data_IF_451427758642
#
_entry.id   IF_451427758642
#
_cell.length_a   1.000
_cell.length_b   1.000
_cell.length_c   1.000
_cell.angle_alpha   90.00
_cell.angle_beta   90.00
_cell.angle_gamma   90.00
#
_symmetry.space_group_name_H-M   'P 1'
#
loop_
_entity.id
_entity.type
_entity.pdbx_description
1 polymer ?
#
# COMPACT_ATOMS: atom_id res chain seq x y z
N UNK A 1 9.54 8.99 -55.13
CA UNK A 1 10.43 7.53 -54.56
C UNK A 1 9.80 7.34 -53.31
N UNK A 2 9.70 6.11 -53.26
CA UNK A 2 9.09 4.57 -53.68
C UNK A 2 8.82 3.60 -52.48
N UNK A 3 7.95 3.17 -52.71
CA UNK A 3 7.20 2.44 -51.43
C UNK A 3 8.35 0.95 -51.16
N UNK A 4 8.15 0.11 -50.70
CA UNK A 4 8.50 -1.46 -50.43
C UNK A 4 9.67 -2.01 -50.07
N UNK A 5 10.16 -2.95 -50.15
CA UNK A 5 9.63 -4.58 -49.74
C UNK A 5 10.72 -5.19 -49.07
N UNK A 6 10.20 -6.01 -47.53
CA UNK A 6 10.22 -7.62 -48.11
C UNK A 6 10.57 -8.09 -47.63
N UNK A 7 11.11 -9.19 -46.69
CA UNK A 7 11.70 -10.65 -47.06
C UNK A 7 10.85 -11.68 -46.28
N UNK A 8 10.89 -12.71 -46.62
CA UNK A 8 9.90 -13.85 -46.10
C UNK A 8 10.67 -15.13 -46.37
N UNK A 9 10.00 -15.79 -45.29
CA UNK A 9 10.04 -17.34 -45.83
C UNK A 9 9.24 -18.18 -44.82
N UNK A 10 8.38 -19.03 -44.81
CA UNK A 10 7.95 -19.94 -45.40
C UNK A 10 8.01 -21.41 -44.82
N UNK A 11 7.63 -22.60 -45.52
CA UNK A 11 6.27 -23.21 -46.11
C UNK A 11 5.35 -23.75 -45.62
N UNK A 12 4.07 -23.90 -46.07
CA UNK A 12 3.27 -25.66 -46.57
C UNK A 12 2.19 -25.02 -47.13
N UNK A 13 1.59 -25.82 -48.01
CA UNK A 13 0.52 -26.24 -49.00
C UNK A 13 -0.67 -27.14 -48.72
N UNK A 14 -1.71 -27.32 -49.28
CA UNK A 14 -2.45 -27.53 -50.30
C UNK A 14 -3.96 -27.03 -50.24
N UNK A 15 -4.63 -26.69 -51.01
CA UNK A 15 -5.48 -26.53 -52.53
C UNK A 15 -6.59 -27.20 -52.25
N UNK A 16 -7.73 -26.81 -53.18
CA UNK A 16 -8.91 -27.12 -53.49
C UNK A 16 -10.14 -26.78 -52.83
N UNK A 17 -11.35 -26.61 -53.65
CA UNK A 17 -11.90 -26.17 -54.84
C UNK A 17 -12.89 -25.30 -55.16
N UNK A 18 -13.71 -24.61 -55.53
CA UNK A 18 -14.65 -23.87 -56.14
C UNK A 18 -16.21 -24.05 -56.12
N UNK A 19 -17.35 -23.31 -55.98
CA UNK A 19 -18.03 -22.96 -57.16
C UNK A 19 -19.25 -22.02 -56.66
N UNK A 20 -19.42 -21.08 -57.18
CA UNK A 20 -21.08 -20.72 -57.62
C UNK A 20 -21.25 -19.29 -56.83
N UNK A 21 -21.97 -18.08 -57.59
CA UNK A 21 -23.08 -17.68 -56.97
C UNK A 21 -24.40 -17.75 -57.71
N UNK A 22 -25.39 -16.99 -58.37
CA UNK A 22 -25.56 -15.15 -57.49
C UNK A 22 -27.11 -15.19 -57.45
N UNK A 23 -26.81 -13.65 -57.31
CA UNK A 23 -28.62 -13.04 -57.25
C UNK A 23 -29.87 -13.16 -56.67
N UNK A 24 -30.27 -11.94 -56.32
CA UNK A 24 -31.14 -10.73 -56.60
C UNK A 24 -32.51 -10.87 -55.94
N UNK A 25 -32.81 -9.40 -55.29
CA UNK A 25 -34.17 -8.77 -55.35
C UNK A 25 -34.57 -8.63 -53.87
N UNK A 26 -34.71 -7.11 -53.61
CA UNK A 26 -35.30 -6.39 -52.86
C UNK A 26 -36.47 -6.96 -53.50
N UNK A 27 -38.04 -7.07 -52.63
CA UNK A 27 -39.21 -6.95 -52.43
C UNK A 27 -39.81 -6.51 -50.92
N UNK A 28 -40.43 -5.58 -50.84
CA UNK A 28 -40.36 -4.66 -49.49
C UNK A 28 -42.31 -5.09 -49.57
N UNK A 29 -42.77 -5.54 -48.17
CA UNK A 29 -43.81 -5.47 -47.31
C UNK A 29 -44.58 -5.95 -47.27
N UNK A 30 -44.79 -6.11 -45.42
CA UNK A 30 -46.62 -6.63 -44.83
C UNK A 30 -46.55 -7.71 -44.23
N UNK A 31 -46.32 -7.64 -43.00
CA UNK A 31 -47.17 -7.87 -41.62
C UNK A 31 -48.86 -8.61 -41.63
N UNK A 32 -48.34 -9.93 -41.54
CA UNK A 32 -49.59 -11.02 -40.59
C UNK A 32 -48.60 -11.57 -39.38
N UNK A 33 -49.30 -10.65 -38.26
CA UNK A 33 -48.70 -11.22 -36.68
C UNK A 33 -49.52 -12.65 -36.54
N UNK A 34 -48.99 -13.81 -36.30
CA UNK A 34 -49.83 -14.77 -36.06
C UNK A 34 -48.38 -15.97 -35.68
N UNK A 35 -47.95 -16.11 -34.26
CA UNK A 35 -47.76 -16.93 -33.90
C UNK A 35 -46.61 -17.05 -32.15
N UNK A 36 -47.03 -17.49 -31.40
CA UNK A 36 -46.16 -16.95 -29.91
C UNK A 36 -45.20 -18.48 -29.95
N UNK A 37 -44.40 -18.65 -30.95
CA UNK A 37 -43.26 -19.67 -30.57
C UNK A 37 -42.14 -19.64 -31.72
N UNK A 38 -41.57 -18.98 -30.72
CA UNK A 38 -39.36 -19.21 -31.38
C UNK A 38 -39.08 -17.97 -30.38
N UNK A 39 -38.87 -18.53 -29.21
CA UNK A 39 -38.14 -17.83 -28.00
C UNK A 39 -36.97 -18.09 -27.64
N UNK A 40 -35.90 -18.08 -28.91
CA UNK A 40 -34.48 -18.52 -29.25
C UNK A 40 -33.64 -17.72 -30.21
N UNK A 41 -33.71 -16.38 -29.86
CA UNK A 41 -32.24 -15.84 -30.95
C UNK A 41 -32.23 -14.85 -30.05
N UNK A 42 -31.33 -14.47 -29.02
CA UNK A 42 -30.53 -13.46 -28.57
C UNK A 42 -29.26 -14.28 -27.76
N UNK A 43 -27.76 -13.81 -27.85
CA UNK A 43 -26.69 -14.08 -26.90
C UNK A 43 -27.01 -12.87 -26.40
N UNK A 44 -27.26 -12.81 -25.61
CA UNK A 44 -27.43 -11.92 -24.15
C UNK A 44 -25.80 -11.97 -23.84
N UNK A 45 -24.79 -10.94 -24.54
CA UNK A 45 -23.73 -10.81 -23.38
C UNK A 45 -24.00 -10.62 -21.78
N UNK A 46 -23.86 -11.54 -21.38
CA UNK A 46 -24.00 -11.93 -19.81
C UNK A 46 -23.00 -11.98 -19.30
N UNK A 47 -22.91 -10.33 -18.50
CA UNK A 47 -21.69 -10.69 -17.24
C UNK A 47 -20.84 -10.73 -17.00
N UNK A 48 -20.00 -9.59 -17.45
CA UNK A 48 -18.11 -10.07 -16.94
C UNK A 48 -17.95 -9.71 -15.14
N UNK A 49 -19.81 -10.04 -14.58
CA UNK A 49 -19.60 -9.91 -13.35
C UNK A 49 -19.01 -11.04 -12.79
N UNK A 50 -19.48 -11.98 -13.31
CA UNK A 50 -18.75 -13.26 -12.48
C UNK A 50 -17.37 -13.24 -12.19
N UNK A 51 -16.69 -13.21 -13.57
CA UNK A 51 -15.24 -13.12 -13.77
C UNK A 51 -14.34 -12.33 -12.74
N UNK A 52 -15.48 -10.65 -12.91
CA UNK A 52 -14.38 -9.89 -12.06
C UNK A 52 -14.57 -9.73 -10.29
N UNK A 53 -16.20 -10.82 -10.23
CA UNK A 53 -16.29 -11.44 -9.00
C UNK A 53 -15.34 -12.36 -8.65
N UNK A 54 -14.89 -13.19 -9.51
CA UNK A 54 -14.16 -14.36 -9.09
C UNK A 54 -12.53 -14.06 -9.38
N UNK A 55 -12.26 -13.10 -9.62
CA UNK A 55 -10.71 -11.79 -9.77
C UNK A 55 -10.89 -11.36 -8.29
N UNK A 56 -12.11 -10.62 -7.97
CA UNK A 56 -11.79 -9.96 -7.00
C UNK A 56 -11.53 -11.04 -5.25
N UNK A 57 -12.41 -12.14 -5.83
CA UNK A 57 -12.40 -13.15 -4.50
C UNK A 57 -10.92 -13.45 -4.52
N UNK A 58 -10.20 -13.80 -5.89
CA UNK A 58 -9.05 -14.68 -5.39
C UNK A 58 -8.12 -13.48 -4.95
N UNK A 59 -8.10 -12.37 -5.17
CA UNK A 59 -7.18 -11.39 -4.59
C UNK A 59 -7.47 -11.42 -3.13
N UNK A 60 -8.83 -11.25 -2.52
CA UNK A 60 -9.18 -11.56 -1.66
C UNK A 60 -8.58 -12.68 -0.49
N UNK A 61 -8.62 -13.88 -1.42
CA UNK A 61 -7.93 -15.11 -0.54
C UNK A 61 -6.58 -15.50 -0.96
N UNK A 62 -5.73 -14.62 -1.71
CA UNK A 62 -4.74 -14.68 -1.82
C UNK A 62 -3.91 -13.49 -0.35
N UNK A 63 -4.41 -12.79 0.28
CA UNK A 63 -4.33 -12.15 1.34
C UNK A 63 -5.01 -12.60 2.47
N UNK A 64 -5.67 -13.96 2.27
CA UNK A 64 -5.84 -14.55 3.76
C UNK A 64 -5.44 -15.87 4.14
N UNK A 65 -4.48 -16.81 2.73
CA UNK A 65 -4.10 -18.35 3.12
C UNK A 65 -2.82 -18.05 3.59
N UNK A 66 -2.30 -16.75 3.55
CA UNK A 66 -0.73 -17.08 4.51
C UNK A 66 -0.31 -17.27 6.25
N UNK A 67 -1.62 -17.41 7.01
CA UNK A 67 -1.76 -17.70 8.22
C UNK A 67 -1.18 -18.89 8.49
N UNK A 68 -0.72 -19.88 7.88
CA UNK A 68 -0.21 -21.20 7.96
C UNK A 68 1.45 -20.68 6.80
N UNK A 69 1.73 -20.37 6.79
CA UNK A 69 3.16 -20.29 6.50
C UNK A 69 4.47 -20.42 7.58
N UNK A 70 5.37 -21.26 7.78
CA UNK A 70 6.67 -21.63 8.66
C UNK A 70 6.82 -20.39 9.37
N UNK A 71 7.21 -20.09 10.59
CA UNK A 71 7.24 -18.45 11.13
C UNK A 71 8.42 -17.93 10.48
N UNK A 72 7.39 -16.91 9.45
CA UNK A 72 8.22 -16.18 8.57
C UNK A 72 9.28 -15.16 8.97
N UNK A 73 10.10 -15.45 8.94
CA UNK A 73 11.29 -14.88 9.47
C UNK A 73 10.81 -13.23 8.67
N UNK A 74 10.97 -11.90 9.37
CA UNK A 74 10.90 -10.82 8.76
C UNK A 74 12.23 -10.26 9.27
N UNK A 75 12.34 -8.92 8.72
CA UNK A 75 13.97 -7.87 8.33
C UNK A 75 13.65 -6.94 9.69
N UNK A 76 14.81 -7.19 10.60
CA UNK A 76 14.67 -6.55 12.17
C UNK A 76 15.89 -5.83 11.57
N UNK A 77 15.92 -4.56 12.11
CA UNK A 77 16.91 -2.95 11.96
C UNK A 77 17.41 -3.44 13.65
N UNK A 78 18.59 -3.41 13.60
CA UNK A 78 19.28 -3.39 14.92
C UNK A 78 20.51 -2.29 14.64
N UNK A 79 19.93 -1.25 15.45
CA UNK A 79 21.07 -0.09 14.94
C UNK A 79 21.76 0.32 16.55
N UNK A 80 23.17 0.62 16.54
CA UNK A 80 24.09 1.24 17.49
C UNK A 80 24.43 2.70 17.36
N UNK A 81 23.99 3.51 17.93
CA UNK A 81 24.40 5.07 17.71
C UNK A 81 25.65 5.56 18.54
N UNK A 82 25.76 4.37 19.42
CA UNK A 82 26.97 4.69 20.48
C UNK A 82 28.60 5.00 19.58
N UNK A 83 29.38 5.21 20.09
CA UNK A 83 30.72 5.05 19.51
C UNK A 83 31.20 3.20 19.56
N UNK A 84 32.39 3.47 18.84
CA UNK A 84 33.03 2.00 18.29
C UNK A 84 33.71 2.06 18.17
N UNK A 85 34.61 0.94 17.68
CA UNK A 85 35.25 0.85 16.65
C UNK A 85 34.63 -1.01 16.18
N UNK A 86 34.77 -1.94 17.31
CA UNK A 86 34.14 -3.15 16.65
C UNK A 86 33.44 -3.52 18.22
N UNK A 87 31.48 -3.72 16.68
CA UNK A 87 30.46 -3.66 17.22
C UNK A 87 29.58 -4.78 16.44
N UNK A 88 29.28 -5.40 17.59
CA UNK A 88 28.57 -7.03 17.22
C UNK A 88 27.40 -7.22 18.04
N UNK A 89 26.42 -7.65 17.84
CA UNK A 89 24.79 -7.68 18.48
C UNK A 89 25.05 -9.09 18.55
N UNK A 90 24.47 -9.89 19.57
CA UNK A 90 24.42 -11.16 20.21
C UNK A 90 22.91 -11.24 20.85
N UNK A 91 22.24 -11.85 20.58
CA UNK A 91 20.26 -12.33 21.05
C UNK A 91 20.00 -13.68 21.11
N UNK A 92 18.50 -13.98 21.81
CA UNK A 92 18.17 -15.33 21.76
C UNK A 92 17.88 -15.89 20.20
N UNK A 93 17.60 -14.91 18.92
CA UNK A 93 17.81 -15.48 17.67
C UNK A 93 19.06 -16.16 17.61
N UNK A 94 20.14 -16.10 17.60
CA UNK A 94 21.50 -16.46 17.47
C UNK A 94 21.94 -17.32 18.41
N UNK A 95 21.44 -17.81 19.36
CA UNK A 95 22.03 -18.48 20.63
C UNK A 95 22.94 -17.65 21.34
N UNK A 96 23.05 -16.63 21.36
CA UNK A 96 23.39 -15.80 21.47
C UNK A 96 25.23 -15.47 21.04
N UNK A 97 25.41 -15.99 19.57
CA UNK A 97 26.74 -16.03 18.84
C UNK A 97 26.74 -14.57 18.54
N UNK A 98 27.55 -13.74 18.07
CA UNK A 98 28.36 -12.37 18.01
C UNK A 98 27.97 -11.99 16.42
N UNK A 99 27.18 -11.36 15.82
CA UNK A 99 27.40 -10.88 14.29
C UNK A 99 27.04 -9.67 14.14
N UNK A 100 28.62 -9.33 13.69
CA UNK A 100 29.05 -7.76 13.32
C UNK A 100 28.14 -6.95 12.45
N UNK A 101 28.10 -5.87 13.25
CA UNK A 101 27.28 -4.69 12.81
C UNK A 101 28.09 -3.77 11.63
N UNK A 102 27.84 -3.11 10.19
CA UNK A 102 27.73 -3.08 9.41
C UNK A 102 28.20 -1.24 9.85
N UNK A 103 29.17 -0.05 9.62
CA UNK A 103 29.48 0.80 10.29
C UNK A 103 29.10 1.87 9.04
N UNK A 104 28.06 2.47 9.10
CA UNK A 104 27.79 4.13 8.49
C UNK A 104 28.64 4.86 8.91
N UNK A 105 28.19 6.38 9.11
CA UNK A 105 28.86 7.49 9.53
C UNK A 105 28.91 7.39 10.59
N UNK A 106 27.54 7.48 11.42
CA UNK A 106 27.24 7.85 12.79
C UNK A 106 26.57 6.80 13.16
N UNK A 107 26.20 5.75 12.62
CA UNK A 107 25.91 4.52 12.84
C UNK A 107 26.28 3.06 13.30
N UNK A 108 25.94 2.39 13.80
CA UNK A 108 26.12 0.79 13.30
C UNK A 108 24.81 -0.22 12.95
N UNK A 109 24.74 -0.75 11.69
CA UNK A 109 23.33 -1.56 11.54
C UNK A 109 24.18 -2.40 11.14
N UNK A 110 22.82 -3.34 11.48
CA UNK A 110 22.79 -4.87 11.12
C UNK A 110 20.83 -5.01 11.06
N UNK A 111 21.29 -6.06 9.42
CA UNK A 111 19.60 -6.06 9.80
C UNK A 111 19.20 -7.98 9.52
N UNK A 112 18.23 -8.24 10.21
CA UNK A 112 18.51 -9.66 10.41
C UNK A 112 17.21 -10.05 10.51
N UNK A 113 16.90 -11.56 10.13
CA UNK A 113 15.34 -11.99 9.54
C UNK A 113 14.65 -12.66 10.86
N UNK A 114 14.26 -11.99 11.48
CA UNK A 114 13.89 -12.88 13.13
C UNK A 114 12.12 -12.86 13.10
N UNK A 115 11.65 -14.44 13.32
CA UNK A 115 10.03 -14.74 13.50
C UNK A 115 9.43 -13.63 14.33
N UNK A 116 8.60 -13.69 14.04
CA UNK A 116 7.43 -13.09 15.13
C UNK A 116 7.68 -13.37 16.44
N UNK A 117 7.52 -12.58 17.37
CA UNK A 117 7.30 -12.64 19.04
C UNK A 117 8.32 -12.08 19.33
N UNK A 118 9.25 -11.75 20.79
CA UNK A 118 9.53 -11.44 21.86
C UNK A 118 11.47 -11.90 21.53
N UNK A 119 12.21 -10.78 21.11
CA UNK A 119 13.53 -11.43 21.12
C UNK A 119 14.18 -10.44 21.77
N UNK A 120 15.44 -11.09 23.13
CA UNK A 120 16.05 -10.52 23.91
C UNK A 120 17.36 -10.20 23.02
N UNK A 121 18.36 -9.26 22.80
CA UNK A 121 19.31 -8.97 22.29
C UNK A 121 20.17 -8.03 23.43
N UNK A 122 21.84 -7.85 22.99
CA UNK A 122 22.75 -7.09 23.79
C UNK A 122 23.83 -7.02 22.71
N UNK A 123 24.31 -5.41 22.90
CA UNK A 123 25.75 -5.46 22.00
C UNK A 123 26.85 -5.76 22.57
N UNK A 124 27.75 -5.97 21.98
CA UNK A 124 29.29 -6.16 22.44
C UNK A 124 29.92 -5.26 21.61
N UNK A 125 30.38 -3.79 22.43
CA UNK A 125 31.20 -3.14 21.82
C UNK A 125 32.58 -2.75 22.15
N UNK A 126 33.52 -2.95 21.57
CA UNK A 126 35.01 -3.20 22.03
C UNK A 126 35.69 -3.81 23.11
N UNK A 127 34.57 -5.33 23.38
CA UNK A 127 35.11 -6.14 24.29
C UNK A 127 34.27 -6.16 25.27
N UNK A 128 33.48 -5.12 25.63
CA UNK A 128 32.42 -4.83 26.72
C UNK A 128 31.05 -5.22 26.06
N UNK A 129 30.19 -5.72 26.93
CA UNK A 129 28.79 -6.07 26.71
C UNK A 129 27.68 -4.85 27.37
N UNK A 130 27.46 -4.27 26.32
CA UNK A 130 26.43 -2.94 26.71
C UNK A 130 24.91 -3.05 26.34
N UNK A 131 23.97 -2.48 26.56
CA UNK A 131 22.69 -1.98 25.65
C UNK A 131 22.05 -0.45 25.02
N UNK A 132 21.43 -0.43 24.52
CA UNK A 132 20.77 0.60 24.22
C UNK A 132 19.98 1.21 24.98
N UNK A 133 20.27 2.64 25.89
CA UNK A 133 19.10 3.29 26.89
C UNK A 133 18.22 4.09 26.33
N UNK A 134 18.07 4.00 24.58
CA UNK A 134 16.84 4.26 24.00
C UNK A 134 15.81 3.40 24.08
N UNK A 135 16.50 2.35 24.11
CA UNK A 135 15.42 1.40 23.69
C UNK A 135 15.13 0.25 24.99
N UNK A 136 13.93 -0.32 24.93
CA UNK A 136 13.04 -1.08 26.56
C UNK A 136 14.39 -2.12 26.32
N UNK A 137 14.40 -2.39 27.95
CA UNK A 137 15.29 -3.53 28.24
C UNK A 137 14.10 -4.41 29.19
N UNK A 138 15.02 -5.67 29.52
CA UNK A 138 14.66 -6.74 30.23
C UNK A 138 15.81 -7.01 30.89
N UNK A 139 15.56 -7.45 32.72
CA UNK A 139 16.34 -8.09 33.00
C UNK A 139 15.89 -9.43 33.64
N UNK A 140 16.91 -9.91 33.09
CA UNK A 140 17.52 -11.76 33.38
C UNK A 140 17.48 -11.89 34.89
N UNK A 141 17.18 -12.86 35.36
CA UNK A 141 16.97 -14.16 36.83
C UNK A 141 18.86 -13.89 36.64
N UNK A 142 19.68 -14.22 36.16
CA UNK A 142 21.03 -13.87 36.73
C UNK A 142 21.23 -12.02 36.58
N UNK A 143 20.64 -11.52 36.37
CA UNK A 143 20.69 -10.02 36.90
C UNK A 143 21.71 -9.51 35.65
N UNK A 144 21.23 -10.06 34.27
CA UNK A 144 21.99 -9.33 33.32
C UNK A 144 20.42 -8.40 32.43
N UNK A 145 20.84 -7.14 32.64
CA UNK A 145 20.23 -6.26 31.45
C UNK A 145 20.17 -6.79 30.10
N UNK A 146 19.55 -6.84 29.33
CA UNK A 146 19.84 -7.01 27.91
C UNK A 146 18.35 -6.15 27.26
N UNK A 147 18.68 -6.12 25.89
CA UNK A 147 17.13 -4.77 25.62
C UNK A 147 16.34 -6.12 24.24
N UNK A 148 14.87 -5.91 24.95
CA UNK A 148 14.37 -6.38 24.12
C UNK A 148 13.42 -5.89 23.06
N UNK A 149 13.23 -7.06 21.89
CA UNK A 149 12.31 -6.25 20.55
C UNK A 149 10.83 -7.34 20.77
N UNK A 150 9.81 -6.93 20.45
CA UNK A 150 8.77 -7.08 19.64
C UNK A 150 8.17 -7.10 18.61
N UNK A 151 8.44 -8.28 17.38
CA UNK A 151 8.47 -8.12 16.04
C UNK A 151 7.22 -8.56 15.55
N UNK A 152 6.26 -7.99 15.92
CA UNK A 152 5.02 -8.22 15.33
C UNK A 152 4.86 -8.02 13.73
N UNK A 153 3.57 -8.84 13.18
CA UNK A 153 2.70 -8.82 12.05
C UNK A 153 2.80 -7.45 11.69
N UNK A 154 1.56 -6.40 12.56
CA UNK A 154 1.51 -5.25 11.84
C UNK A 154 2.64 -3.96 11.48
N UNK A 155 3.94 -4.94 12.24
CA UNK A 155 4.94 -3.80 11.61
C UNK A 155 5.64 -3.67 10.21
N UNK A 156 4.76 -4.73 9.45
CA UNK A 156 5.62 -4.93 8.17
C UNK A 156 4.35 -4.21 7.20
N UNK A 157 3.23 -4.50 7.38
CA UNK A 157 2.22 -3.57 6.93
C UNK A 157 1.90 -2.34 6.63
N UNK A 158 2.35 -1.26 5.94
CA UNK A 158 2.32 0.22 6.07
C UNK A 158 1.83 0.52 6.83
N UNK A 159 0.09 0.09 6.52
CA UNK A 159 -1.11 0.68 6.81
C UNK A 159 -1.46 0.71 8.57
N UNK A 160 -0.78 -0.43 8.86
CA UNK A 160 -1.38 -1.52 10.08
C UNK A 160 -0.33 -0.36 10.97
N UNK A 161 1.06 -0.43 10.54
CA UNK A 161 2.36 0.01 11.36
C UNK A 161 1.88 1.70 12.01
N UNK A 162 1.50 2.17 11.04
CA UNK A 162 0.76 3.58 10.99
C UNK A 162 -0.07 3.72 11.58
N UNK A 163 -1.25 3.02 11.83
CA UNK A 163 -2.52 3.12 12.56
C UNK A 163 -2.28 2.66 14.03
N UNK A 164 -1.04 1.55 14.70
CA UNK A 164 -0.99 1.30 15.78
C UNK A 164 0.30 2.56 16.45
N UNK A 165 0.85 3.26 14.95
CA UNK A 165 1.74 4.34 16.08
C UNK A 165 1.01 5.28 16.06
N UNK A 166 -0.14 5.87 15.62
CA UNK A 166 -1.31 6.83 16.07
C UNK A 166 -2.00 7.00 16.89
N UNK A 167 -2.43 5.51 17.45
CA UNK A 167 -2.70 5.21 18.73
C UNK A 167 -1.86 5.05 19.89
N UNK A 168 -0.57 5.21 19.72
CA UNK A 168 0.45 5.59 20.88
C UNK A 168 0.66 6.65 21.03
N UNK A 169 0.56 7.70 20.03
CA UNK A 169 0.57 9.50 20.59
C UNK A 169 -1.25 9.44 20.89
N UNK A 170 -0.98 10.40 21.31
CA UNK A 170 -2.22 10.26 22.56
C UNK A 170 -2.73 12.03 21.73
N UNK A 171 -2.86 11.23 20.54
CA UNK A 171 -3.17 12.71 19.34
C UNK A 171 -4.75 12.67 19.25
N UNK A 172 -5.57 11.72 20.06
CA UNK A 172 -6.91 11.72 19.78
C UNK A 172 -7.80 13.14 19.82
N UNK A 173 -7.46 14.03 20.07
CA UNK A 173 -7.51 15.20 20.25
C UNK A 173 -7.39 15.97 18.74
N UNK A 174 -6.41 15.57 18.26
CA UNK A 174 -6.31 15.98 16.61
C UNK A 174 -6.90 15.26 15.94
N UNK A 175 -7.70 14.64 16.02
CA UNK A 175 -7.94 13.73 15.17
C UNK A 175 -9.50 14.32 14.62
N UNK A 176 -9.97 14.91 15.18
CA UNK A 176 -11.39 16.02 14.95
C UNK A 176 -10.93 17.21 14.74
N UNK A 177 -11.52 17.83 13.30
CA UNK A 177 -11.18 18.77 12.77
C UNK A 177 -12.70 19.60 12.48
N UNK A 178 -12.93 20.62 13.83
CA UNK A 178 -12.17 20.90 14.82
C UNK A 178 -12.29 20.28 15.76
N UNK A 179 -10.95 20.79 16.75
CA UNK A 179 -10.75 19.66 18.40
C UNK A 179 -11.96 19.91 19.23
N UNK A 180 -12.35 18.70 19.00
CA UNK A 180 -12.93 18.33 19.95
C UNK A 180 -14.64 19.11 20.07
N UNK A 181 -15.92 18.85 20.81
CA UNK A 181 -17.61 18.92 20.51
C UNK A 181 -17.83 20.53 20.57
N UNK A 182 -18.75 20.61 19.10
CA UNK A 182 -19.00 21.99 18.77
C UNK A 182 -20.10 22.71 19.63
N UNK A 183 -19.56 23.86 20.43
CA UNK A 183 -20.08 24.95 22.01
C UNK A 183 -20.17 25.83 21.41
N UNK A 184 -21.21 26.58 21.83
CA UNK A 184 -22.09 27.43 22.04
C UNK A 184 -21.93 29.16 22.98
N UNK A 185 -20.37 28.24 23.45
CA UNK A 185 -20.52 29.41 24.55
C UNK A 185 -19.27 30.47 23.62
N UNK A 186 -19.14 31.80 24.15
CA UNK A 186 -18.90 32.66 23.44
C UNK A 186 -17.13 32.65 23.91
N UNK A 187 -16.02 31.90 22.57
CA UNK A 187 -14.82 31.93 22.77
C UNK A 187 -13.84 33.25 23.74
N UNK A 188 -13.69 32.83 25.10
CA UNK A 188 -12.72 33.18 25.88
C UNK A 188 -11.24 33.52 25.14
N UNK A 189 -11.22 34.75 24.70
CA UNK A 189 -9.71 35.15 24.27
C UNK A 189 -8.29 34.68 25.49
N UNK A 190 -7.43 33.69 25.19
CA UNK A 190 -6.83 33.60 26.51
C UNK A 190 -5.59 35.00 25.96
N UNK A 191 -5.02 35.40 26.96
CA UNK A 191 -4.31 36.16 27.02
C UNK A 191 -2.68 36.09 25.90
N UNK A 192 -2.30 34.95 26.06
CA UNK A 192 -1.49 34.58 24.88
C UNK A 192 -1.62 34.53 23.48
N UNK A 193 -3.18 34.73 23.27
CA UNK A 193 -3.29 34.52 21.36
C UNK A 193 -3.82 36.16 21.22
N UNK A 194 -3.79 37.18 22.03
CA UNK A 194 -4.01 38.25 21.81
C UNK A 194 -2.90 38.86 20.61
N UNK A 195 -1.94 38.13 20.72
CA UNK A 195 -0.93 38.88 19.53
C UNK A 195 -0.83 38.46 17.90
N UNK A 196 -2.18 37.07 17.85
CA UNK A 196 -1.51 36.58 16.72
C UNK A 196 -3.21 37.68 15.95
N UNK A 197 -2.45 37.94 14.83
CA UNK A 197 -2.77 38.52 14.03
C UNK A 197 -4.41 37.30 13.34
N UNK A 198 -5.61 37.48 12.56
CA UNK A 198 -5.86 37.18 11.73
C UNK A 198 -5.34 36.69 10.63
N UNK A 199 -4.85 35.19 10.12
CA UNK A 199 -4.24 35.04 8.63
C UNK A 199 -4.54 35.65 7.76
N UNK A 200 -4.01 35.98 7.04
CA UNK A 200 -3.82 36.84 5.46
C UNK A 200 -4.83 35.56 4.69
N UNK A 201 -5.79 36.78 3.72
CA UNK A 201 -6.64 35.86 2.75
C UNK A 201 -5.94 35.51 2.04
N UNK A 202 -6.02 33.95 1.75
CA UNK A 202 -5.17 33.58 0.17
C UNK A 202 -6.22 34.12 -0.88
N UNK A 203 -5.03 34.55 -2.37
CA UNK A 203 -5.38 35.00 -3.25
C UNK A 203 -6.77 33.92 -3.78
N UNK A 204 -6.04 32.71 -3.73
CA UNK A 204 -7.23 32.12 -4.19
C UNK A 204 -8.76 32.28 -4.04
N UNK A 205 -9.20 32.42 -2.96
CA UNK A 205 -10.17 33.21 -2.60
C UNK A 205 -11.05 34.07 -3.62
N UNK A 206 -9.69 35.33 -3.88
CA UNK A 206 -10.07 36.52 -4.74
C UNK A 206 -10.96 35.85 -6.23
N UNK A 207 -10.67 34.64 -6.54
CA UNK A 207 -10.67 34.30 -7.90
C UNK A 207 -12.42 33.55 -7.98
N UNK A 208 -13.18 34.60 -8.38
CA UNK A 208 -14.94 34.34 -8.14
C UNK A 208 -15.15 34.04 -9.77
N UNK A 209 -15.23 32.74 -9.52
CA UNK A 209 -15.81 31.47 -10.44
C UNK A 209 -16.69 32.28 -11.30
N UNK A 210 -17.85 33.39 -10.70
CA UNK A 210 -18.98 33.70 -11.74
C UNK A 210 -18.62 35.22 -11.92
N UNK A 211 -17.13 35.56 -12.14
CA UNK A 211 -16.86 36.87 -12.60
C UNK A 211 -15.92 36.51 -13.84
N UNK A 212 -15.88 35.48 -13.93
CA UNK A 212 -14.56 35.28 -15.52
C UNK A 212 -15.82 34.75 -16.60
N UNK A 213 -15.28 35.66 -17.52
CA UNK A 213 -15.65 35.35 -18.87
C UNK A 213 -15.38 34.08 -19.31
N UNK A 214 -16.97 33.29 -19.29
CA UNK A 214 -16.44 32.35 -19.92
C UNK A 214 -16.51 31.98 -22.31
N UNK A 215 -15.91 31.25 -22.75
CA UNK A 215 -15.76 31.30 -23.95
C UNK A 215 -17.32 31.21 -24.62
N UNK A 216 -17.82 32.31 -25.27
CA UNK A 216 -19.16 32.01 -26.56
C UNK A 216 -19.75 30.72 -26.80
N UNK A 217 -18.34 29.67 -26.93
CA UNK A 217 -18.75 28.41 -27.48
C UNK A 217 -18.53 26.94 -26.69
N UNK A 218 -18.37 27.38 -25.64
CA UNK A 218 -18.91 26.50 -24.70
C UNK A 218 -20.35 26.42 -24.21
N UNK A 219 -21.25 26.09 -25.10
CA UNK A 219 -22.57 25.35 -24.49
C UNK A 219 -22.86 25.00 -26.00
N UNK A 220 -23.05 23.51 -26.18
CA UNK A 220 -23.43 22.57 -26.69
C UNK A 220 -24.77 21.87 -26.92
#
# INVERSE_FOLDING_TARGET
MGNTNSERLGPHKARRDSTGGPHKGEDRAKILMDSPEDAYMFPAEESKSSTEKDEFLAWQHDLEVNDKAPTQARPTVFRWTGGGKDIYVSGSFNNWGKIPLIRSHNNFVAILDLPEGEHQYKFFVDGQWTHDPSEPVITSQLGTVNNVINVKKTDFEVFDALMVDSQKSDVSELSSSPPGPYQQDAYNCKLEERFKSPPILPPHLLQVILNKDTGISVSK
#
